data_IF_822221510994
#
_entry.id   IF_822221510994
#
_cell.length_a   1.000
_cell.length_b   1.000
_cell.length_c   1.000
_cell.angle_alpha   90.00
_cell.angle_beta   90.00
_cell.angle_gamma   90.00
#
_symmetry.space_group_name_H-M   'P 1'
#
loop_
_entity.id
_entity.type
_entity.pdbx_description
1 polymer ?
#
# COMPACT_ATOMS: atom_id res chain seq x y z
N UNK A 1 -35.73 -11.01 -49.95
CA UNK A 1 -34.74 -10.61 -49.78
C UNK A 1 -34.48 -9.27 -49.31
N UNK A 2 -34.04 -9.43 -47.69
CA UNK A 2 -33.77 -7.97 -47.22
C UNK A 2 -32.51 -7.49 -47.50
N UNK A 3 -32.29 -6.66 -47.95
CA UNK A 3 -31.04 -5.79 -47.98
C UNK A 3 -30.62 -4.86 -46.96
N UNK A 4 -29.50 -5.46 -45.94
CA UNK A 4 -29.17 -5.01 -44.61
C UNK A 4 -28.28 -3.62 -45.53
N UNK A 5 -28.59 -2.42 -45.89
CA UNK A 5 -27.99 -1.32 -46.03
C UNK A 5 -26.72 -1.14 -45.21
N UNK A 6 -26.24 -2.05 -45.01
CA UNK A 6 -24.95 -1.12 -43.47
C UNK A 6 -24.19 -0.37 -44.07
N UNK A 7 -25.20 0.65 -43.81
CA UNK A 7 -23.70 2.23 -43.97
C UNK A 7 -22.52 2.31 -43.15
N UNK A 8 -21.57 2.22 -43.71
CA UNK A 8 -20.24 2.14 -43.35
C UNK A 8 -20.18 3.34 -43.20
N UNK A 9 -20.66 4.30 -41.87
CA UNK A 9 -19.80 5.40 -41.82
C UNK A 9 -18.19 5.64 -41.66
N UNK A 10 -17.80 6.19 -42.55
CA UNK A 10 -16.09 6.65 -42.46
C UNK A 10 -16.02 7.06 -41.76
N UNK A 11 -15.33 6.78 -41.04
CA UNK A 11 -14.41 7.64 -39.81
C UNK A 11 -13.51 9.06 -40.58
N UNK A 12 -13.73 10.03 -40.22
CA UNK A 12 -12.89 10.80 -40.69
C UNK A 12 -11.94 10.83 -40.21
N UNK A 13 -10.61 11.62 -40.55
CA UNK A 13 -9.35 11.41 -40.21
C UNK A 13 -9.11 12.03 -38.93
N UNK A 14 -9.92 13.49 -39.00
CA UNK A 14 -10.01 14.11 -37.36
C UNK A 14 -10.39 13.15 -36.42
N UNK A 15 -11.28 12.01 -36.63
CA UNK A 15 -12.05 10.81 -35.44
C UNK A 15 -11.02 9.95 -35.15
N UNK A 16 -10.33 9.83 -35.95
CA UNK A 16 -9.10 8.47 -35.95
C UNK A 16 -7.94 9.22 -35.02
N UNK A 17 -7.83 10.81 -35.35
CA UNK A 17 -6.69 11.63 -34.11
C UNK A 17 -7.38 11.87 -32.96
N UNK A 18 -8.43 12.38 -32.69
CA UNK A 18 -9.56 12.29 -31.41
C UNK A 18 -8.94 10.73 -30.93
N UNK A 19 -9.60 9.77 -31.55
CA UNK A 19 -9.63 8.56 -30.75
C UNK A 19 -7.97 7.54 -30.51
N UNK A 20 -7.09 8.14 -31.23
CA UNK A 20 -5.80 7.88 -31.25
C UNK A 20 -4.95 8.55 -29.79
N UNK A 21 -5.90 9.76 -29.63
CA UNK A 21 -4.97 11.12 -28.98
C UNK A 21 -5.77 10.50 -26.99
N UNK A 22 -7.04 10.25 -27.24
CA UNK A 22 -7.72 9.70 -26.13
C UNK A 22 -7.29 8.69 -25.72
N UNK A 23 -7.02 7.63 -26.64
CA UNK A 23 -6.53 6.53 -26.04
C UNK A 23 -5.09 6.03 -25.39
N UNK A 24 -3.97 7.19 -25.95
CA UNK A 24 -3.00 7.25 -25.33
C UNK A 24 -3.45 7.95 -24.48
N UNK A 25 -3.87 9.19 -23.93
CA UNK A 25 -3.81 9.80 -22.68
C UNK A 25 -5.06 8.54 -21.67
N UNK A 26 -5.70 7.54 -21.99
CA UNK A 26 -6.12 6.46 -20.71
C UNK A 26 -5.28 6.01 -20.54
N UNK A 27 -4.11 5.19 -21.75
CA UNK A 27 -3.16 4.54 -21.37
C UNK A 27 -2.20 5.22 -19.86
N UNK A 28 -1.79 6.16 -20.52
CA UNK A 28 -0.83 6.63 -19.39
C UNK A 28 -1.87 7.15 -17.76
N UNK A 29 -2.93 7.34 -17.74
CA UNK A 29 -3.75 7.47 -16.86
C UNK A 29 -3.70 6.09 -16.21
N UNK A 30 -3.84 5.30 -16.60
CA UNK A 30 -3.92 4.10 -16.23
C UNK A 30 -2.79 3.42 -15.52
N UNK A 31 -1.77 4.06 -16.29
CA UNK A 31 -0.43 3.33 -15.84
C UNK A 31 -0.21 4.07 -14.55
N UNK A 32 -0.08 5.73 -14.60
CA UNK A 32 0.33 6.66 -13.54
C UNK A 32 -0.73 5.75 -12.23
N UNK A 33 -2.28 5.98 -12.64
CA UNK A 33 -3.27 5.24 -11.43
C UNK A 33 -2.45 3.93 -10.18
N UNK A 34 -2.13 2.93 -11.60
CA UNK A 34 -1.44 1.68 -11.42
C UNK A 34 -0.01 2.18 -10.23
N UNK A 35 0.79 2.52 -11.07
CA UNK A 35 2.14 3.39 -9.87
C UNK A 35 1.80 3.84 -8.43
N UNK A 36 0.58 4.64 -8.38
CA UNK A 36 0.15 5.13 -7.10
C UNK A 36 -0.32 3.81 -6.32
N UNK A 37 -1.11 3.62 -6.78
CA UNK A 37 -1.73 2.18 -5.66
C UNK A 37 -0.77 1.19 -5.33
N UNK A 38 0.37 0.86 -6.03
CA UNK A 38 1.66 0.11 -6.01
C UNK A 38 2.92 0.93 -5.03
N UNK A 39 2.88 1.93 -5.33
CA UNK A 39 3.75 2.80 -3.96
C UNK A 39 2.64 3.04 -2.75
N UNK A 40 1.75 2.69 -2.67
CA UNK A 40 0.74 2.86 -1.37
C UNK A 40 1.04 1.45 -0.56
N UNK A 41 0.38 0.42 -1.57
CA UNK A 41 0.52 -0.94 -1.36
C UNK A 41 2.22 -1.52 -0.72
N UNK A 42 3.17 -0.66 -1.22
CA UNK A 42 4.56 -1.22 -0.56
C UNK A 42 4.40 -0.33 0.58
N UNK A 43 4.37 0.54 1.04
CA UNK A 43 4.43 0.88 2.09
C UNK A 43 3.56 0.37 3.26
N UNK A 44 2.32 -0.11 3.08
CA UNK A 44 1.25 -0.76 4.17
C UNK A 44 2.08 -2.19 4.54
N UNK A 45 2.33 -2.87 3.68
CA UNK A 45 3.97 -4.07 3.89
C UNK A 45 5.12 -3.61 4.38
N UNK A 46 5.58 -2.18 4.21
CA UNK A 46 6.72 -2.16 4.97
C UNK A 46 6.68 -1.72 6.49
N UNK A 47 5.66 -1.78 6.68
CA UNK A 47 4.71 -0.99 8.81
C UNK A 47 5.24 -2.73 8.84
N UNK A 48 6.24 -2.62 9.58
CA UNK A 48 6.96 -4.06 10.67
C UNK A 48 6.63 -3.96 11.73
N UNK A 49 5.43 -4.53 12.58
CA UNK A 49 5.29 -4.05 13.60
C UNK A 49 6.21 -4.89 15.04
N UNK A 50 6.64 -3.34 15.42
CA UNK A 50 8.10 -4.06 16.26
C UNK A 50 7.48 -4.08 18.26
N UNK A 51 7.61 -5.23 18.89
CA UNK A 51 7.02 -5.88 20.00
C UNK A 51 8.39 -5.65 20.64
N UNK A 52 7.94 -4.52 21.48
CA UNK A 52 9.07 -3.68 22.72
C UNK A 52 8.47 -4.58 24.41
N UNK A 53 9.55 -4.98 24.85
CA UNK A 53 8.95 -5.62 26.36
C UNK A 53 10.21 -4.59 26.90
N UNK A 54 9.00 -3.62 28.17
CA UNK A 54 9.57 -2.43 28.92
C UNK A 54 9.76 -2.87 30.40
N UNK A 55 10.65 -2.46 30.75
CA UNK A 55 10.51 -2.38 32.65
C UNK A 55 9.26 -1.49 32.97
N UNK A 56 8.66 -1.88 33.99
CA UNK A 56 7.24 -1.28 34.75
C UNK A 56 7.22 0.51 34.52
N UNK A 57 8.69 0.85 34.51
CA UNK A 57 8.87 2.42 34.82
C UNK A 57 8.52 3.05 33.28
N UNK A 58 8.85 1.90 32.29
CA UNK A 58 8.42 2.67 30.72
C UNK A 58 7.22 2.04 30.31
N UNK A 59 6.49 1.22 31.21
CA UNK A 59 5.07 0.69 31.32
C UNK A 59 4.15 1.95 31.28
N UNK A 60 4.69 2.53 32.46
CA UNK A 60 3.70 3.75 33.10
C UNK A 60 3.70 5.15 31.98
N UNK A 61 5.32 4.91 31.52
CA UNK A 61 5.38 6.73 30.55
C UNK A 61 4.72 5.97 29.61
N UNK A 62 4.41 4.71 28.88
CA UNK A 62 3.36 4.68 27.71
C UNK A 62 1.95 4.37 28.14
N UNK A 63 1.65 4.05 29.16
CA UNK A 63 -0.15 4.57 30.24
C UNK A 63 -0.39 6.10 30.09
N UNK A 64 0.64 6.30 30.51
CA UNK A 64 0.71 8.38 30.74
C UNK A 64 0.24 8.70 29.26
N UNK A 65 1.04 8.07 28.13
CA UNK A 65 1.05 8.94 26.86
C UNK A 65 -0.48 8.52 25.75
N UNK A 66 -1.22 7.47 26.78
CA UNK A 66 -2.46 6.39 26.23
C UNK A 66 -2.15 5.44 25.17
N UNK A 67 -0.93 4.60 25.45
CA UNK A 67 -0.65 3.85 25.00
C UNK A 67 -1.30 2.25 25.44
N UNK A 68 -2.17 1.63 24.75
CA UNK A 68 -2.27 0.23 25.72
C UNK A 68 -0.82 -0.88 25.81
N UNK A 69 -1.13 -1.36 26.80
CA UNK A 69 0.39 -2.50 27.19
C UNK A 69 -0.66 -3.29 27.56
N UNK A 70 0.24 -4.58 27.40
CA UNK A 70 -0.37 -5.96 28.07
C UNK A 70 0.70 -5.71 29.10
N UNK A 71 0.84 -7.17 30.09
CA UNK A 71 1.29 -7.44 30.93
C UNK A 71 2.31 -8.59 30.22
N UNK A 72 3.87 -8.67 30.46
CA UNK A 72 4.09 -9.65 30.67
C UNK A 72 4.67 -11.10 30.55
N UNK A 73 5.00 -11.64 30.95
CA UNK A 73 4.58 -13.39 31.20
C UNK A 73 5.76 -13.20 31.97
N UNK A 74 7.21 -12.50 31.71
CA UNK A 74 8.03 -12.67 32.61
C UNK A 74 8.86 -11.16 33.22
N UNK A 75 8.46 -11.22 34.46
CA UNK A 75 8.86 -10.27 35.33
C UNK A 75 7.76 -8.84 35.44
N UNK A 76 8.34 -8.20 36.35
CA UNK A 76 7.45 -7.13 36.66
C UNK A 76 7.20 -6.30 35.52
N UNK A 77 7.28 -6.55 34.05
CA UNK A 77 7.29 -5.87 32.97
C UNK A 77 5.72 -5.16 31.84
N UNK A 78 5.77 -5.06 30.83
CA UNK A 78 4.91 -5.08 29.88
C UNK A 78 5.38 -5.22 28.61
N UNK A 79 4.33 -5.64 27.50
CA UNK A 79 5.03 -6.19 26.40
C UNK A 79 3.72 -4.82 25.13
N UNK A 80 4.49 -4.21 25.10
CA UNK A 80 3.65 -3.38 23.39
C UNK A 80 4.24 -3.75 22.33
N UNK A 81 3.18 -3.43 21.62
CA UNK A 81 3.39 -3.87 19.72
C UNK A 81 3.30 -2.98 19.15
N UNK A 82 3.83 -2.09 18.66
CA UNK A 82 3.97 -0.65 18.14
C UNK A 82 4.66 -0.86 16.60
N UNK A 83 3.32 -0.17 15.85
CA UNK A 83 3.32 -0.30 14.20
C UNK A 83 4.82 0.16 13.79
N UNK A 84 5.62 1.03 14.64
CA UNK A 84 6.77 1.58 14.11
C UNK A 84 7.58 2.15 14.81
N UNK A 85 9.02 1.60 15.17
CA UNK A 85 10.12 1.95 16.04
C UNK A 85 11.42 2.85 15.00
N UNK A 86 11.76 4.23 15.12
CA UNK A 86 12.16 4.85 14.48
C UNK A 86 13.63 4.58 15.14
N UNK A 87 14.95 4.25 15.05
CA UNK A 87 16.35 3.76 15.54
C UNK A 87 16.21 2.57 16.39
N UNK A 88 16.76 1.84 15.79
CA UNK A 88 17.35 -0.09 16.34
C UNK A 88 18.47 -0.23 16.66
N UNK A 89 19.67 0.84 17.18
CA UNK A 89 20.78 0.84 17.10
C UNK A 89 21.06 1.11 19.21
N UNK A 90 21.35 -0.03 19.92
CA UNK A 90 20.92 0.50 21.07
C UNK A 90 19.64 0.41 21.99
N UNK A 91 19.52 -0.22 23.13
CA UNK A 91 17.52 -0.46 23.46
C UNK A 91 17.10 0.42 24.00
N UNK A 92 17.00 1.70 23.28
CA UNK A 92 16.15 2.89 22.70
C UNK A 92 15.54 2.98 21.79
N UNK A 93 14.56 4.01 21.51
CA UNK A 93 13.90 4.74 20.73
C UNK A 93 13.11 5.79 20.84
N UNK A 94 12.32 6.05 19.79
CA UNK A 94 11.62 7.32 19.14
C UNK A 94 10.09 6.31 18.83
N UNK A 95 9.04 6.03 19.54
CA UNK A 95 7.80 5.51 18.74
C UNK A 95 7.39 6.94 18.25
N UNK A 96 7.12 6.50 17.09
CA UNK A 96 6.02 7.70 16.35
C UNK A 96 4.84 7.07 16.10
N UNK A 97 4.24 7.80 16.82
CA UNK A 97 2.45 7.65 16.58
C UNK A 97 2.16 8.63 15.53
N UNK A 98 0.97 8.75 15.33
CA UNK A 98 0.42 9.77 13.98
C UNK A 98 0.24 11.37 13.95
N UNK A 99 0.35 11.48 15.68
CA UNK A 99 0.17 12.95 17.07
C UNK A 99 1.02 13.30 17.23
N UNK A 100 2.28 11.95 18.00
CA UNK A 100 2.69 12.00 18.58
C UNK A 100 4.53 11.67 18.57
N UNK A 101 5.78 11.79 19.24
CA UNK A 101 6.71 11.43 19.31
C UNK A 101 7.20 10.99 20.63
N UNK A 102 7.40 10.05 21.06
CA UNK A 102 7.21 9.68 22.62
C UNK A 102 9.20 8.79 22.59
N UNK A 103 9.57 9.20 23.47
CA UNK A 103 11.18 8.94 23.14
C UNK A 103 11.31 7.51 24.81
N UNK A 104 11.89 6.81 24.61
CA UNK A 104 12.22 5.57 25.20
C UNK A 104 13.55 5.28 25.51
N UNK A 105 13.86 5.58 27.10
CA UNK A 105 15.55 5.72 27.47
C UNK A 105 15.47 4.19 27.38
N UNK A 106 17.15 3.53 27.04
CA UNK A 106 17.42 2.26 26.45
C UNK A 106 17.84 1.37 27.79
N UNK A 107 17.29 1.34 28.85
CA UNK A 107 17.62 1.16 30.48
C UNK A 107 16.14 0.81 30.69
N UNK A 108 15.21 1.27 29.72
CA UNK A 108 13.63 0.95 30.63
C UNK A 108 13.43 -0.14 29.12
N UNK A 109 14.25 -0.92 28.27
CA UNK A 109 13.61 -1.56 27.39
C UNK A 109 14.47 -2.76 27.73
N UNK A 110 13.64 -3.73 27.91
CA UNK A 110 14.42 -5.53 28.49
C UNK A 110 14.35 -6.11 26.94
N UNK A 111 13.68 -5.78 25.69
CA UNK A 111 13.92 -6.70 24.39
C UNK A 111 13.09 -6.11 23.62
N UNK A 112 13.65 -6.15 21.89
CA UNK A 112 12.86 -5.58 20.87
C UNK A 112 12.75 -6.84 20.12
N UNK A 113 11.11 -7.49 19.44
CA UNK A 113 11.11 -8.26 19.23
C UNK A 113 10.97 -7.55 17.48
N UNK A 114 11.23 -8.31 16.38
CA UNK A 114 10.17 -8.24 15.22
C UNK A 114 8.95 -9.09 15.38
N UNK A 115 7.72 -8.77 15.54
CA UNK A 115 6.52 -9.92 15.35
C UNK A 115 6.71 -10.27 14.37
N UNK A 116 7.23 -11.28 13.55
CA UNK A 116 7.29 -12.31 12.05
C UNK A 116 5.74 -12.78 12.78
N UNK A 117 4.99 -12.76 11.62
CA UNK A 117 3.22 -13.35 11.59
C UNK A 117 1.90 -12.71 12.22
N UNK A 118 1.97 -11.24 12.84
CA UNK A 118 0.57 -10.95 12.72
C UNK A 118 -0.50 -11.41 11.69
N UNK A 119 -1.83 -11.95 12.16
CA UNK A 119 -2.50 -12.17 11.10
C UNK A 119 -2.77 -10.95 9.66
N UNK A 120 -2.62 -11.22 8.89
CA UNK A 120 -3.17 -10.64 8.32
C UNK A 120 -4.13 -9.39 8.25
N UNK A 121 -3.86 -7.92 8.42
CA UNK A 121 -4.31 -7.11 9.12
C UNK A 121 -5.57 -6.18 7.26
N UNK A 122 -6.66 -6.66 8.22
CA UNK A 122 -7.86 -6.24 6.90
C UNK A 122 -7.08 -5.18 5.83
N UNK A 123 -6.44 -3.75 6.17
CA UNK A 123 -5.27 -2.96 5.47
C UNK A 123 -4.70 -4.09 4.62
N UNK A 124 -3.99 -4.37 4.63
CA UNK A 124 -2.89 -5.63 3.82
C UNK A 124 -3.90 -6.12 2.63
N UNK A 125 -5.00 -6.91 3.41
CA UNK A 125 -5.79 -7.43 2.15
C UNK A 125 -6.13 -6.69 1.36
N UNK A 126 -7.09 -5.55 1.73
CA UNK A 126 -7.73 -4.47 0.99
C UNK A 126 -6.43 -4.22 0.14
N UNK A 127 -5.06 -3.62 0.38
CA UNK A 127 -4.19 -3.36 -0.52
C UNK A 127 -3.95 -4.23 -1.51
N UNK A 128 -3.97 -4.95 -1.44
CA UNK A 128 -3.55 -6.75 -2.03
C UNK A 128 -4.57 -6.88 -3.03
N UNK A 129 -5.60 -6.87 -2.57
CA UNK A 129 -7.28 -6.99 -3.48
C UNK A 129 -7.24 -5.69 -4.73
N UNK A 130 -6.88 -4.41 -3.76
CA UNK A 130 -6.42 -3.14 -5.31
C UNK A 130 -5.46 -3.24 -5.87
N UNK A 131 -4.12 -4.07 -5.71
CA UNK A 131 -3.51 -4.41 -6.28
C UNK A 131 -3.42 -5.57 -7.32
N UNK A 132 -4.56 -6.80 -7.17
CA UNK A 132 -4.90 -7.65 -7.91
C UNK A 132 -5.78 -6.93 -9.48
N UNK A 133 -6.64 -6.10 -8.65
CA UNK A 133 -7.72 -5.54 -9.46
C UNK A 133 -7.05 -4.82 -10.53
N UNK A 134 -6.63 -3.98 -9.82
CA UNK A 134 -5.49 -2.65 -10.81
C UNK A 134 -4.73 -3.04 -11.93
N UNK A 135 -4.10 -4.63 -11.45
CA UNK A 135 -2.78 -5.44 -12.46
C UNK A 135 -4.45 -5.71 -13.80
N UNK A 136 -4.73 -6.13 -13.46
CA UNK A 136 -5.85 -7.05 -14.44
C UNK A 136 -6.64 -6.00 -15.18
N UNK A 137 -6.82 -4.44 -14.99
CA UNK A 137 -7.12 -3.27 -15.32
C UNK A 137 -6.01 -3.02 -16.43
N UNK A 138 -4.55 -2.72 -15.84
CA UNK A 138 -3.52 -2.35 -16.98
C UNK A 138 -3.30 -3.40 -17.96
N UNK A 139 -3.41 -4.83 -17.62
CA UNK A 139 -3.53 -5.74 -18.43
C UNK A 139 -4.44 -5.66 -19.73
N UNK A 140 -5.45 -5.38 -19.40
CA UNK A 140 -6.83 -5.54 -20.04
C UNK A 140 -6.80 -4.31 -21.14
N UNK A 141 -5.94 -3.24 -20.67
CA UNK A 141 -5.50 -1.82 -21.15
C UNK A 141 -4.68 -1.71 -22.11
N UNK A 142 -3.84 -2.56 -21.56
CA UNK A 142 -2.47 -2.87 -22.39
C UNK A 142 -2.83 -3.64 -23.95
N UNK A 143 -3.68 -4.68 -23.48
CA UNK A 143 -4.21 -5.72 -24.59
C UNK A 143 -4.62 -4.91 -25.44
N UNK A 144 -5.99 -4.31 -25.04
CA UNK A 144 -6.96 -3.67 -26.05
C UNK A 144 -6.16 -2.30 -26.72
N UNK A 145 -4.98 -1.71 -25.76
CA UNK A 145 -4.40 -0.86 -27.20
C UNK A 145 -3.33 -1.28 -28.00
N UNK A 146 -2.47 -2.26 -27.75
CA UNK A 146 -1.84 -3.51 -28.60
C UNK A 146 -2.96 -3.75 -30.01
N UNK A 147 -3.98 -4.25 -29.11
CA UNK A 147 -4.97 -4.90 -30.58
C UNK A 147 -5.72 -3.10 -31.38
N UNK A 148 -5.95 -2.07 -31.04
CA UNK A 148 -6.34 -1.11 -31.56
C UNK A 148 -5.42 -0.70 -32.26
N UNK A 149 -3.87 -0.44 -32.35
CA UNK A 149 -2.96 -0.29 -32.69
C UNK A 149 -2.16 -0.67 -34.14
N UNK A 150 -2.43 -2.23 -33.60
CA UNK A 150 -2.34 -3.37 -35.15
C UNK A 150 -3.63 -3.09 -35.89
N UNK A 151 -4.46 -2.75 -35.84
CA UNK A 151 -5.49 -2.36 -36.67
C UNK A 151 -5.83 -1.32 -37.05
N UNK A 152 -4.82 -0.20 -36.34
CA UNK A 152 -5.00 1.05 -37.11
C UNK A 152 -3.38 1.19 -38.19
N UNK A 153 -2.65 -0.19 -38.02
CA UNK A 153 -1.37 -0.34 -38.74
C UNK A 153 -1.58 -1.01 -40.26
N UNK A 154 -2.72 -1.91 -40.02
CA UNK A 154 -3.16 -2.86 -41.18
C UNK A 154 -3.94 -1.93 -41.83
N UNK A 155 -3.93 -0.73 -42.03
CA UNK A 155 -5.07 -0.14 -42.54
C UNK A 155 -4.30 1.13 -43.49
#
# INVERSE_FOLDING_TARGET
MHKNNLNTHHITKNQALFLGSFLIILFFTVLAAWFVITARTIRVFDVKKTQLILKNDGCNLLKMNGIDTKTADFDNGCLVTLPFLKNLYGNGGVITLEDKQINIADDLVLSIGTVEDLPWNPMRTEAVILMMLSTIVLVLTVRIFIILLKKGNDK
#
